data_IF_487834554108
#
_entry.id   IF_487834554108
#
_cell.length_a   1.000
_cell.length_b   1.000
_cell.length_c   1.000
_cell.angle_alpha   90.00
_cell.angle_beta   90.00
_cell.angle_gamma   90.00
#
_symmetry.space_group_name_H-M   'P 1'
#
loop_
_entity.id
_entity.type
_entity.pdbx_description
1 polymer ?
#
# COMPACT_ATOMS: atom_id res chain seq x y z
N UNK A 1 8.68 0.37 41.46
CA UNK A 1 9.44 -1.10 41.18
C UNK A 1 9.21 -1.71 40.22
N UNK A 2 9.91 -2.18 39.20
CA UNK A 2 9.99 -2.94 38.19
C UNK A 2 10.49 -4.10 38.88
N UNK A 3 9.61 -5.42 38.87
CA UNK A 3 10.03 -6.84 39.28
C UNK A 3 10.90 -7.53 38.44
N UNK A 4 11.97 -7.90 38.81
CA UNK A 4 12.93 -8.86 37.73
C UNK A 4 11.68 -9.98 37.82
N UNK A 5 10.97 -10.95 36.47
CA UNK A 5 10.49 -11.80 36.61
C UNK A 5 11.70 -13.25 35.91
N UNK A 6 11.65 -14.02 36.63
CA UNK A 6 12.47 -15.18 35.94
C UNK A 6 11.76 -15.90 35.35
N UNK A 7 12.02 -16.82 34.27
CA UNK A 7 11.69 -17.18 33.16
C UNK A 7 10.23 -18.27 33.46
N UNK A 8 10.65 -18.46 34.77
CA UNK A 8 10.09 -20.19 34.90
C UNK A 8 8.76 -19.15 35.35
N UNK A 9 8.92 -17.92 35.90
CA UNK A 9 7.35 -17.64 36.53
C UNK A 9 6.95 -16.79 34.74
N UNK A 10 7.37 -16.30 34.09
CA UNK A 10 6.51 -16.12 32.75
C UNK A 10 5.77 -17.70 32.15
N UNK A 11 6.74 -18.46 32.55
CA UNK A 11 6.01 -20.10 32.14
C UNK A 11 4.66 -20.10 32.55
N UNK A 12 4.55 -19.98 33.93
CA UNK A 12 3.53 -20.12 34.93
C UNK A 12 2.69 -19.14 34.77
N UNK A 13 2.95 -18.03 34.25
CA UNK A 13 1.58 -16.74 34.30
C UNK A 13 1.38 -16.94 33.09
N UNK A 14 1.94 -17.40 32.14
CA UNK A 14 1.65 -17.92 30.23
C UNK A 14 0.66 -19.09 30.41
N UNK A 15 0.54 -20.04 31.53
CA UNK A 15 -0.33 -21.44 31.03
C UNK A 15 -1.36 -20.55 32.80
N UNK A 16 -1.22 -19.80 33.39
CA UNK A 16 -2.63 -19.50 34.33
C UNK A 16 -3.12 -18.23 33.14
N UNK A 17 -2.74 -17.91 32.19
CA UNK A 17 -3.77 -16.47 31.91
C UNK A 17 -4.68 -17.64 30.47
N UNK A 18 -4.47 -18.61 30.45
CA UNK A 18 -5.13 -19.84 29.63
C UNK A 18 -6.16 -20.28 30.50
N UNK A 19 -6.80 -19.65 31.17
CA UNK A 19 -7.93 -20.47 32.66
C UNK A 19 -8.69 -18.86 32.00
N UNK A 20 -8.78 -18.01 31.25
CA UNK A 20 -10.06 -17.02 30.75
C UNK A 20 -9.84 -16.00 31.34
N UNK A 21 -10.66 -14.64 30.62
CA UNK A 21 -10.21 -13.37 30.67
C UNK A 21 -10.37 -12.95 32.27
N UNK A 22 -11.23 -13.55 33.15
CA UNK A 22 -10.95 -13.25 34.77
C UNK A 22 -9.40 -13.58 35.26
N UNK A 23 -8.94 -14.55 34.89
CA UNK A 23 -7.63 -14.48 35.38
C UNK A 23 -6.28 -13.57 34.58
N UNK A 24 -6.86 -13.58 33.42
CA UNK A 24 -6.11 -12.96 32.84
C UNK A 24 -5.86 -11.44 33.74
N UNK A 25 -7.46 -10.59 33.50
CA UNK A 25 -7.25 -9.64 34.89
C UNK A 25 -6.87 -9.52 35.98
N UNK A 26 -6.89 -10.33 36.48
CA UNK A 26 -6.20 -10.69 37.79
C UNK A 26 -4.75 -10.48 37.67
N UNK A 27 -4.47 -10.90 37.09
CA UNK A 27 -2.63 -11.21 37.01
C UNK A 27 -2.22 -10.12 36.24
N UNK A 28 -3.02 -9.56 35.08
CA UNK A 28 -2.56 -8.08 35.09
C UNK A 28 -2.68 -6.87 36.02
N UNK A 29 -3.80 -6.93 36.86
CA UNK A 29 -3.59 -6.37 37.91
C UNK A 29 -2.88 -6.52 38.68
N UNK A 30 -2.19 -7.71 39.02
CA UNK A 30 -1.35 -7.91 40.09
C UNK A 30 0.10 -7.75 39.72
N UNK A 31 0.39 -8.18 38.09
CA UNK A 31 1.81 -7.96 37.05
C UNK A 31 2.03 -7.07 36.91
N UNK A 32 0.92 -6.36 36.07
CA UNK A 32 0.94 -5.18 34.61
C UNK A 32 1.74 -5.76 33.65
N UNK A 33 2.09 -5.40 33.05
CA UNK A 33 2.78 -5.48 31.56
C UNK A 33 4.56 -4.65 31.80
N UNK A 34 4.56 -3.67 32.50
CA UNK A 34 5.70 -3.52 32.59
C UNK A 34 6.92 -4.43 33.62
N UNK A 35 7.19 -5.49 33.00
CA UNK A 35 7.76 -6.30 33.65
C UNK A 35 8.97 -6.45 33.21
N UNK A 36 10.39 -6.21 33.57
CA UNK A 36 11.76 -6.15 33.81
C UNK A 36 11.83 -7.52 33.10
N UNK A 37 12.60 -7.74 31.60
CA UNK A 37 12.75 -8.96 30.50
C UNK A 37 14.46 -8.96 30.85
N UNK A 38 14.58 -9.84 31.41
CA UNK A 38 15.91 -10.85 31.10
C UNK A 38 15.70 -11.78 29.69
N UNK A 39 14.94 -12.12 30.07
CA UNK A 39 14.17 -13.02 29.11
C UNK A 39 12.92 -12.74 27.78
N UNK A 40 13.61 -12.37 26.71
CA UNK A 40 12.46 -11.50 25.60
C UNK A 40 11.36 -12.16 25.43
N UNK A 41 11.71 -13.81 25.04
CA UNK A 41 10.69 -14.37 24.31
C UNK A 41 9.98 -15.16 25.07
N UNK A 42 10.17 -15.62 26.84
CA UNK A 42 9.27 -16.31 26.96
C UNK A 42 8.61 -15.16 27.44
N UNK A 43 8.88 -13.44 27.95
CA UNK A 43 7.69 -12.59 27.90
C UNK A 43 6.86 -12.46 26.86
N UNK A 44 7.26 -12.33 25.50
CA UNK A 44 6.80 -12.28 24.43
C UNK A 44 5.37 -13.42 24.36
N UNK A 45 5.67 -14.66 24.71
CA UNK A 45 4.63 -15.59 24.70
C UNK A 45 3.71 -15.61 25.97
N UNK A 46 4.03 -14.83 27.25
CA UNK A 46 3.38 -14.51 28.19
C UNK A 46 2.24 -13.40 27.73
N UNK A 47 2.61 -12.38 26.84
CA UNK A 47 1.69 -11.39 26.56
C UNK A 47 1.02 -11.55 25.83
N UNK A 48 1.20 -12.58 24.26
CA UNK A 48 -0.04 -13.35 23.65
C UNK A 48 -0.86 -13.99 24.66
N UNK A 49 -0.71 -14.80 25.65
CA UNK A 49 -1.67 -15.43 26.40
C UNK A 49 -2.85 -14.60 27.22
N UNK A 50 -1.62 -13.46 27.79
CA UNK A 50 -2.66 -12.39 28.89
C UNK A 50 -3.71 -11.11 27.50
N UNK A 51 -2.99 -11.26 26.05
CA UNK A 51 -3.64 -10.60 25.51
C UNK A 51 -5.02 -11.43 24.31
N UNK A 52 -5.28 -13.01 24.41
CA UNK A 52 -6.63 -13.43 24.25
C UNK A 52 -7.54 -13.11 24.83
N UNK A 53 -8.45 -12.46 23.45
CA UNK A 53 -9.70 -12.01 23.68
C UNK A 53 -9.80 -11.57 24.73
N UNK A 54 -8.53 -9.94 25.32
CA UNK A 54 -9.17 -8.86 26.25
C UNK A 54 -8.28 -7.62 25.53
N UNK A 55 -10.03 -7.09 25.24
CA UNK A 55 -9.22 -6.06 24.05
C UNK A 55 -8.19 -4.59 25.08
N UNK A 56 -8.99 -4.53 26.23
CA UNK A 56 -8.16 -3.90 27.36
C UNK A 56 -7.15 -3.72 27.84
N UNK A 57 -6.16 -4.81 27.83
CA UNK A 57 -4.97 -5.53 27.99
C UNK A 57 -4.15 -5.74 26.47
N UNK A 58 -4.76 -5.81 25.73
CA UNK A 58 -4.09 -5.43 24.14
C UNK A 58 -3.99 -3.67 23.82
N UNK A 59 -4.34 -3.52 24.04
CA UNK A 59 -4.12 -1.93 24.09
C UNK A 59 -3.06 -1.37 24.99
N UNK A 60 -2.49 -2.15 26.06
CA UNK A 60 -1.78 -1.39 26.91
C UNK A 60 -0.44 -2.53 26.44
N UNK A 61 -0.33 -3.55 26.44
CA UNK A 61 0.42 -4.20 25.20
C UNK A 61 1.04 -3.82 24.09
N UNK A 62 0.77 -3.08 23.42
CA UNK A 62 0.83 -2.01 22.24
C UNK A 62 1.95 -1.04 22.79
N UNK A 63 1.64 -0.40 24.18
CA UNK A 63 2.61 0.76 24.26
C UNK A 63 4.00 0.32 24.48
N UNK A 64 3.98 -1.45 24.70
CA UNK A 64 5.45 -2.13 25.50
C UNK A 64 6.06 -2.33 24.55
N UNK A 65 5.55 -3.04 23.05
CA UNK A 65 6.12 -3.42 22.47
C UNK A 65 7.51 -2.69 21.46
N UNK A 66 7.49 -1.78 21.42
CA UNK A 66 9.03 -0.61 20.70
C UNK A 66 9.97 -1.40 22.07
N UNK A 67 9.75 -1.53 23.03
CA UNK A 67 10.97 -1.55 24.02
C UNK A 67 11.61 -2.77 24.27
N UNK A 68 10.96 -4.17 23.67
CA UNK A 68 11.20 -5.35 23.76
C UNK A 68 12.37 -5.48 22.50
N UNK A 69 13.52 -6.04 23.30
CA UNK A 69 14.53 -6.69 22.31
C UNK A 69 14.23 -6.98 21.00
N UNK A 70 14.97 -7.82 19.92
CA UNK A 70 13.90 -7.93 18.33
C UNK A 70 15.17 -8.96 18.02
N UNK A 71 14.88 -10.09 18.26
CA UNK A 71 15.92 -11.85 17.72
C UNK A 71 14.81 -12.31 17.15
N UNK A 72 15.44 -13.38 16.00
CA UNK A 72 14.54 -13.80 15.22
C UNK A 72 13.29 -14.42 15.60
N UNK A 73 13.53 -15.49 16.84
CA UNK A 73 12.42 -16.15 17.45
C UNK A 73 11.92 -14.87 18.32
N UNK A 74 12.41 -14.08 19.03
CA UNK A 74 11.38 -12.97 19.24
C UNK A 74 9.87 -12.37 18.22
N UNK A 75 10.62 -12.08 17.41
CA UNK A 75 9.85 -11.49 15.66
C UNK A 75 8.62 -12.13 15.99
N UNK A 76 8.79 -13.63 15.48
CA UNK A 76 7.69 -14.25 15.17
C UNK A 76 6.56 -14.35 16.11
N UNK A 77 6.85 -14.21 17.31
CA UNK A 77 6.27 -14.51 18.44
C UNK A 77 5.95 -12.48 18.56
N UNK A 78 6.19 -11.93 18.10
CA UNK A 78 5.42 -10.20 17.92
C UNK A 78 5.01 -10.29 16.89
N UNK A 79 5.02 -11.13 16.02
CA UNK A 79 4.15 -11.24 14.73
C UNK A 79 3.05 -11.85 15.27
N UNK A 80 2.63 -12.90 15.76
CA UNK A 80 1.78 -13.78 16.62
C UNK A 80 0.92 -12.95 17.20
N UNK A 81 1.46 -12.16 18.16
CA UNK A 81 1.06 -11.25 19.26
C UNK A 81 0.02 -10.16 17.97
N UNK A 82 0.71 -9.33 17.56
CA UNK A 82 0.12 -8.57 16.09
C UNK A 82 -1.05 -8.89 15.46
N UNK A 83 -1.24 -10.24 15.29
CA UNK A 83 -1.91 -11.11 14.34
C UNK A 83 -3.36 -11.07 14.86
N UNK A 84 -3.39 -11.51 16.08
CA UNK A 84 -4.43 -11.74 17.29
C UNK A 84 -4.90 -10.30 17.48
N UNK A 85 -4.00 -9.40 17.80
CA UNK A 85 -4.38 -7.70 18.46
C UNK A 85 -5.24 -7.49 16.91
N UNK A 86 -4.95 -7.49 15.81
CA UNK A 86 -5.49 -6.78 14.61
C UNK A 86 -6.86 -7.45 14.42
N UNK A 87 -6.77 -9.19 15.07
CA UNK A 87 -8.31 -9.70 14.19
C UNK A 87 -9.52 -9.68 15.36
N UNK A 88 -8.78 -8.79 16.42
CA UNK A 88 -9.91 -8.47 17.18
C UNK A 88 -10.52 -7.18 17.17
N UNK A 89 -10.52 -6.23 16.04
CA UNK A 89 -10.61 -4.93 16.00
C UNK A 89 -11.44 -5.04 15.08
N UNK A 90 -12.54 -3.84 15.60
CA UNK A 90 -13.58 -3.53 14.97
C UNK A 90 -13.15 -2.50 13.80
N UNK A 91 -13.58 -2.60 12.25
CA UNK A 91 -13.06 -1.61 10.89
C UNK A 91 -13.11 -0.45 11.69
N UNK A 92 -13.39 0.55 12.12
CA UNK A 92 -14.08 1.55 12.03
C UNK A 92 -13.54 2.58 13.06
N UNK A 93 -11.97 1.66 13.62
CA UNK A 93 -11.16 2.80 14.69
C UNK A 93 -9.84 3.20 13.60
N UNK A 94 -9.92 4.22 12.97
CA UNK A 94 -8.54 4.62 12.13
C UNK A 94 -7.38 5.27 12.72
N UNK A 95 -7.08 5.31 14.33
CA UNK A 95 -6.16 5.82 15.15
C UNK A 95 -5.47 4.75 15.40
N UNK A 96 -6.17 3.34 15.94
CA UNK A 96 -5.99 2.49 16.43
C UNK A 96 -5.19 1.56 15.25
N UNK A 97 -5.29 1.66 14.01
CA UNK A 97 -4.81 1.25 12.76
C UNK A 97 -3.26 1.52 12.42
N UNK A 98 -3.25 2.95 12.87
CA UNK A 98 -1.95 4.15 12.63
C UNK A 98 -0.84 3.56 13.54
N UNK A 99 -1.49 3.41 15.09
CA UNK A 99 -0.45 3.05 16.26
C UNK A 99 0.19 1.16 16.13
N UNK A 100 -0.68 0.55 15.33
CA UNK A 100 0.02 -0.84 15.21
C UNK A 100 0.82 -0.59 13.65
N UNK A 101 0.37 0.06 13.07
CA UNK A 101 1.35 -0.13 11.28
C UNK A 101 2.76 0.40 12.09
N UNK A 102 2.84 1.68 13.08
CA UNK A 102 4.43 1.79 13.92
C UNK A 102 4.41 0.83 14.17
N UNK A 103 4.31 -0.23 15.42
CA UNK A 103 4.74 -1.44 16.01
C UNK A 103 5.48 -2.21 14.57
N UNK A 104 4.19 -2.99 14.07
CA UNK A 104 5.04 -3.87 12.66
C UNK A 104 5.99 -2.85 12.15
N UNK A 105 6.22 -1.50 11.65
CA UNK A 105 7.40 -0.91 11.17
C UNK A 105 8.84 -0.88 12.37
N UNK A 106 8.50 -0.68 13.47
CA UNK A 106 9.52 -1.01 14.52
C UNK A 106 10.07 -2.15 14.50
N UNK A 107 9.18 -3.43 13.90
CA UNK A 107 9.36 -4.50 14.10
C UNK A 107 10.31 -4.85 12.98
N UNK A 108 9.63 -4.05 11.61
CA UNK A 108 10.82 -4.33 10.73
C UNK A 108 11.99 -3.67 10.51
N UNK A 109 11.77 -2.67 10.79
CA UNK A 109 13.30 -1.87 11.29
C UNK A 109 14.28 -1.91 11.81
N UNK A 110 13.74 -3.18 12.73
CA UNK A 110 14.80 -4.05 13.96
C UNK A 110 15.34 -5.36 13.13
N UNK A 111 14.76 -5.97 12.65
CA UNK A 111 14.82 -7.22 11.69
C UNK A 111 15.80 -6.77 10.78
N UNK A 112 16.88 -7.26 10.45
CA UNK A 112 18.18 -7.57 9.99
C UNK A 112 17.27 -7.98 8.98
N UNK A 113 17.49 -7.30 7.68
CA UNK A 113 16.78 -7.54 5.91
C UNK A 113 17.76 -9.22 5.21
N UNK A 114 18.42 -9.71 5.92
CA UNK A 114 18.45 -11.12 5.51
C UNK A 114 17.79 -12.14 6.42
N UNK A 115 16.83 -11.67 6.97
CA UNK A 115 15.81 -13.07 7.75
C UNK A 115 14.24 -13.02 6.89
N UNK A 116 14.25 -13.56 5.78
CA UNK A 116 13.51 -13.49 4.50
C UNK A 116 12.30 -14.07 4.99
N UNK A 117 12.35 -15.29 5.70
CA UNK A 117 10.82 -15.70 6.66
C UNK A 117 10.10 -14.91 7.43
N UNK A 118 11.20 -13.74 8.10
CA UNK A 118 10.60 -12.78 9.13
C UNK A 118 9.59 -11.55 8.55
N UNK A 119 10.77 -11.31 7.39
CA UNK A 119 10.14 -10.34 6.38
C UNK A 119 9.13 -10.72 5.79
N UNK A 120 8.61 -11.93 5.30
CA UNK A 120 7.16 -12.48 4.54
C UNK A 120 5.97 -12.80 6.00
N UNK A 121 6.36 -12.93 7.53
CA UNK A 121 5.39 -12.32 7.85
C UNK A 121 4.90 -11.01 8.29
N UNK A 122 5.67 -10.73 8.35
CA UNK A 122 5.67 -8.56 8.75
C UNK A 122 4.78 -7.77 8.13
N UNK A 123 5.53 -8.51 6.70
CA UNK A 123 4.87 -7.89 5.32
C UNK A 123 3.04 -8.48 5.12
N UNK A 124 3.35 -10.18 5.50
CA UNK A 124 1.76 -10.25 5.56
C UNK A 124 1.07 -10.00 6.17
N UNK A 125 1.11 -9.18 7.89
CA UNK A 125 0.37 -8.53 8.81
C UNK A 125 0.70 -6.94 8.07
N UNK A 126 1.29 -6.03 7.32
CA UNK A 126 0.89 -4.95 7.48
C UNK A 126 0.49 -4.79 5.83
N UNK A 127 0.13 -6.25 5.53
CA UNK A 127 -0.91 -6.41 3.95
C UNK A 127 -1.86 -6.42 4.38
N UNK A 128 -2.38 -6.95 6.01
CA UNK A 128 -3.89 -7.18 6.53
C UNK A 128 -4.14 -5.96 7.03
N UNK A 129 -3.23 -4.92 7.44
CA UNK A 129 -3.71 -3.38 7.61
C UNK A 129 -3.74 -2.61 6.55
N UNK A 130 -4.81 -1.89 6.35
CA UNK A 130 -4.74 -0.60 5.48
C UNK A 130 -3.45 0.14 5.39
N UNK A 131 -2.73 -0.54 4.30
CA UNK A 131 -1.54 0.05 3.86
C UNK A 131 -1.39 1.53 3.53
N UNK A 132 -1.60 2.48 4.66
CA UNK A 132 -1.52 3.20 4.94
C UNK A 132 -0.35 4.17 5.07
N UNK A 133 0.23 5.15 4.51
CA UNK A 133 1.52 5.79 4.69
C UNK A 133 3.06 5.28 4.38
N UNK A 134 2.78 4.91 2.77
CA UNK A 134 3.75 4.55 1.70
C UNK A 134 5.12 5.35 1.71
N UNK A 135 4.67 6.37 2.15
CA UNK A 135 6.38 7.89 2.60
C UNK A 135 7.17 7.05 3.65
N UNK A 136 6.38 6.69 4.86
CA UNK A 136 6.84 6.31 5.99
C UNK A 136 7.52 4.38 5.42
N UNK A 137 6.84 3.62 5.32
CA UNK A 137 7.62 2.65 4.50
C UNK A 137 8.97 2.71 3.85
N UNK A 138 8.60 3.30 2.31
CA UNK A 138 10.09 3.86 1.85
C UNK A 138 10.88 4.14 2.49
N UNK A 139 10.92 4.85 4.03
CA UNK A 139 11.90 5.58 4.55
C UNK A 139 12.74 4.17 5.33
N UNK A 140 12.06 2.76 6.02
CA UNK A 140 11.69 1.85 6.82
C UNK A 140 13.01 0.48 5.69
N UNK A 141 12.01 0.20 4.57
CA UNK A 141 12.52 -0.89 3.99
C UNK A 141 13.56 -0.62 2.74
N UNK A 142 14.47 -1.33 2.46
CA UNK A 142 15.22 -1.58 1.74
C UNK A 142 13.88 -1.61 0.26
N UNK A 143 15.00 -1.09 -0.76
CA UNK A 143 14.41 -1.43 -2.11
C UNK A 143 13.65 -2.49 -2.45
N UNK A 144 14.13 -3.99 -2.86
CA UNK A 144 13.54 -4.90 -2.91
C UNK A 144 12.36 -4.79 -2.33
N UNK A 145 12.85 -4.80 -0.80
CA UNK A 145 11.46 -5.40 0.41
C UNK A 145 10.21 -4.30 0.19
N UNK A 146 10.41 -2.75 -0.47
CA UNK A 146 9.03 -1.98 -1.06
C UNK A 146 9.01 -2.31 -2.11
N UNK A 147 9.31 -2.52 -3.30
CA UNK A 147 9.52 -3.29 -4.10
C UNK A 147 8.28 -4.37 -4.17
N UNK A 148 8.61 -5.34 -3.14
CA UNK A 148 7.58 -6.35 -3.14
C UNK A 148 6.47 -5.77 -2.29
N UNK A 149 6.09 -4.85 -1.38
CA UNK A 149 5.12 -4.03 -1.25
C UNK A 149 4.23 -3.45 -2.02
N UNK A 150 4.89 -2.94 -3.33
CA UNK A 150 3.78 -2.33 -4.42
C UNK A 150 3.87 -3.90 -4.87
N UNK A 151 4.13 -5.30 -4.84
CA UNK A 151 3.53 -6.06 -5.90
C UNK A 151 2.28 -6.61 -5.13
N UNK A 152 1.96 -6.45 -3.70
CA UNK A 152 1.01 -6.86 -2.91
C UNK A 152 -0.38 -5.69 -3.26
N UNK A 153 0.21 -4.70 -2.96
CA UNK A 153 -0.80 -3.86 -3.40
C UNK A 153 -1.56 -3.62 -4.64
N UNK A 154 -0.65 -4.11 -5.72
CA UNK A 154 -1.26 -4.27 -7.32
C UNK A 154 -1.90 -5.39 -7.09
N UNK A 155 -1.37 -6.49 -6.12
CA UNK A 155 -2.23 -7.63 -6.51
C UNK A 155 -4.00 -7.63 -5.66
N UNK A 156 -3.75 -7.07 -4.70
CA UNK A 156 -4.81 -6.42 -3.76
C UNK A 156 -5.86 -5.66 -4.91
N UNK A 157 -5.42 -4.82 -5.45
CA UNK A 157 -6.55 -3.70 -6.21
C UNK A 157 -6.85 -4.14 -7.34
N UNK A 158 -6.22 -5.36 -7.90
CA UNK A 158 -6.47 -6.39 -8.87
C UNK A 158 -7.60 -7.55 -8.62
N UNK A 159 -7.39 -7.97 -7.49
CA UNK A 159 -8.26 -8.80 -7.06
C UNK A 159 -9.80 -8.01 -6.35
N UNK A 160 -9.68 -6.43 -5.86
CA UNK A 160 -10.82 -5.28 -5.57
C UNK A 160 -11.59 -5.68 -6.90
N UNK A 161 -10.61 -5.10 -7.99
CA UNK A 161 -11.15 -4.89 -9.33
C UNK A 161 -11.96 -5.57 -9.84
N UNK A 162 -10.96 -6.96 -10.19
CA UNK A 162 -11.80 -8.28 -10.52
C UNK A 162 -13.54 -9.22 -9.56
N UNK A 163 -13.46 -8.63 -8.44
CA UNK A 163 -15.14 -8.81 -7.37
C UNK A 163 -15.80 -7.59 -7.54
N UNK A 164 -15.53 -6.51 -8.37
CA UNK A 164 -16.24 -5.65 -8.33
C UNK A 164 -16.64 -4.70 -7.23
N UNK A 165 -15.48 -5.09 -6.19
CA UNK A 165 -15.58 -4.28 -4.85
C UNK A 165 -15.07 -2.65 -4.86
N UNK A 166 -15.76 -2.03 -4.49
CA UNK A 166 -15.69 -0.81 -4.36
C UNK A 166 -14.73 -0.41 -3.09
N UNK A 167 -13.60 -0.99 -3.12
CA UNK A 167 -12.55 -0.95 -1.59
C UNK A 167 -11.15 -0.72 -2.16
N UNK A 168 -11.14 0.25 -3.43
CA UNK A 168 -10.07 1.14 -3.44
C UNK A 168 -9.38 1.98 -2.24
N UNK A 169 -9.99 3.05 -2.05
CA UNK A 169 -9.89 3.57 -0.77
C UNK A 169 -9.25 2.65 0.51
N UNK A 170 -9.83 1.62 0.72
CA UNK A 170 -9.70 0.92 1.93
C UNK A 170 -8.37 0.03 1.53
N UNK A 171 -7.24 -0.15 0.23
CA UNK A 171 -6.45 -0.37 0.13
C UNK A 171 -4.91 0.63 0.20
N UNK A 172 -5.51 2.08 -0.59
CA UNK A 172 -4.61 3.21 -0.11
C UNK A 172 -5.44 4.11 -0.35
N UNK A 173 -4.19 5.05 0.22
CA UNK A 173 -4.91 6.42 1.08
C UNK A 173 -4.58 7.95 -0.41
N UNK A 174 -5.16 8.33 -0.31
CA UNK A 174 -4.81 9.57 -1.06
C UNK A 174 -3.60 10.63 -0.97
N UNK A 175 -2.77 10.33 0.20
CA UNK A 175 -1.82 11.05 0.73
C UNK A 175 -0.78 9.73 -0.07
N UNK A 176 -1.08 8.75 -0.01
CA UNK A 176 -0.37 7.67 -0.98
C UNK A 176 0.00 7.52 -1.98
N UNK A 177 -0.93 7.60 -2.67
CA UNK A 177 -1.10 8.18 -4.09
C UNK A 177 -0.29 9.38 -4.38
N UNK A 178 -0.62 10.08 -3.74
CA UNK A 178 0.04 11.81 -4.08
C UNK A 178 2.26 11.29 -4.02
N UNK A 179 2.09 10.61 -2.88
CA UNK A 179 3.57 10.14 -2.30
C UNK A 179 4.25 9.51 -3.46
N UNK A 180 2.95 8.39 -4.04
CA UNK A 180 3.71 7.26 -5.20
C UNK A 180 4.23 8.31 -6.56
N UNK A 181 2.97 9.23 -6.86
CA UNK A 181 3.33 10.23 -7.86
C UNK A 181 4.50 11.07 -7.76
N UNK A 182 4.70 11.60 -7.00
CA UNK A 182 6.19 12.08 -6.06
C UNK A 182 7.28 11.67 -6.59
N UNK A 183 7.19 10.28 -6.39
CA UNK A 183 8.68 9.24 -5.85
C UNK A 183 8.67 8.52 -6.85
N UNK A 184 7.46 8.55 -8.00
CA UNK A 184 7.51 8.22 -8.89
C UNK A 184 9.21 8.24 -9.84
N UNK A 185 9.51 7.38 -10.58
CA UNK A 185 11.04 7.56 -11.34
C UNK A 185 10.57 7.03 -12.61
N UNK A 186 10.91 7.64 -13.48
CA UNK A 186 10.92 7.64 -15.38
C UNK A 186 10.90 5.51 -15.41
N UNK A 187 10.54 4.78 -15.99
CA UNK A 187 9.89 3.44 -16.30
C UNK A 187 9.56 2.61 -14.77
N UNK A 188 9.17 3.02 -13.84
CA UNK A 188 8.71 2.33 -12.60
C UNK A 188 7.17 2.04 -13.25
N UNK A 189 6.84 1.07 -13.75
CA UNK A 189 5.69 0.41 -14.40
C UNK A 189 4.72 0.06 -13.49
N UNK A 190 5.45 -0.72 -11.97
CA UNK A 190 4.64 -1.12 -11.02
C UNK A 190 3.62 0.30 -10.12
N UNK A 191 4.88 1.55 -10.21
CA UNK A 191 3.48 2.27 -9.50
C UNK A 191 2.82 2.99 -10.51
N UNK A 192 2.70 3.19 -11.84
CA UNK A 192 1.57 2.96 -13.04
C UNK A 192 0.28 2.13 -12.79
N UNK A 193 1.09 1.14 -12.82
CA UNK A 193 -0.41 -0.13 -12.74
C UNK A 193 -0.40 0.38 -11.44
N UNK A 194 -0.49 0.74 -10.18
CA UNK A 194 -1.00 0.65 -9.20
C UNK A 194 -2.14 2.33 -8.75
N UNK A 195 -1.49 3.16 -10.00
CA UNK A 195 -1.88 4.53 -10.17
C UNK A 195 -3.43 4.30 -11.15
N UNK A 196 -3.17 3.49 -11.99
CA UNK A 196 -4.04 3.20 -12.96
C UNK A 196 -5.51 2.81 -12.22
N UNK A 197 -5.20 1.65 -11.23
CA UNK A 197 -6.10 1.59 -10.46
C UNK A 197 -7.08 2.59 -9.67
N UNK A 198 -6.38 3.13 -9.09
CA UNK A 198 -6.79 4.45 -8.48
C UNK A 198 -7.75 5.48 -9.39
N UNK A 199 -7.09 5.66 -10.32
CA UNK A 199 -7.97 6.42 -11.76
C UNK A 199 -9.07 5.89 -12.30
N UNK A 200 -9.74 4.47 -11.87
CA UNK A 200 -11.03 3.76 -12.04
C UNK A 200 -11.72 3.72 -11.23
N UNK A 201 -11.64 4.10 -10.19
CA UNK A 201 -12.31 4.24 -8.43
C UNK A 201 -12.80 5.25 -8.63
N UNK A 202 -14.34 5.71 -9.02
CA UNK A 202 -15.20 6.80 -9.08
C UNK A 202 -14.86 7.90 -8.33
N UNK A 203 -15.31 7.36 -7.16
CA UNK A 203 -15.03 7.76 -5.36
C UNK A 203 -13.69 8.92 -5.30
N UNK A 204 -12.75 7.97 -5.76
CA UNK A 204 -11.62 8.66 -5.67
C UNK A 204 -10.89 10.04 -6.72
N UNK A 205 -11.66 9.62 -7.94
CA UNK A 205 -11.17 9.98 -9.67
C UNK A 205 -10.97 11.64 -9.38
N UNK A 206 -11.45 12.55 -8.59
CA UNK A 206 -11.56 13.36 -8.60
C UNK A 206 -10.01 13.81 -7.89
N UNK A 207 -10.62 13.37 -6.68
CA UNK A 207 -8.72 13.75 -5.88
C UNK A 207 -7.60 13.25 -6.37
N UNK A 208 -7.31 11.75 -7.16
CA UNK A 208 -6.09 11.34 -7.64
C UNK A 208 -5.97 12.31 -8.95
N UNK A 209 -7.01 12.85 -9.87
CA UNK A 209 -7.06 13.76 -10.75
C UNK A 209 -6.13 15.13 -10.54
N UNK A 210 -6.66 15.52 -9.13
CA UNK A 210 -6.15 16.91 -8.95
C UNK A 210 -4.55 16.55 -8.36
N UNK A 211 -4.65 15.25 -8.00
CA UNK A 211 -3.15 14.94 -7.30
C UNK A 211 -2.31 15.04 -8.61
N UNK A 212 -2.97 13.97 -9.72
CA UNK A 212 -1.50 14.10 -11.13
C UNK A 212 -1.39 15.60 -11.43
N UNK A 213 -2.34 16.32 -11.42
CA UNK A 213 -2.26 17.70 -12.00
C UNK A 213 -1.26 18.52 -11.45
N UNK A 214 -1.45 18.42 -9.87
CA UNK A 214 -0.38 18.84 -8.83
C UNK A 214 0.50 18.58 -8.84
N UNK A 215 1.28 17.36 -8.85
CA UNK A 215 2.94 16.70 -8.79
C UNK A 215 3.27 16.58 -10.19
N UNK A 216 2.65 17.19 -11.52
CA UNK A 216 2.66 17.14 -13.11
C UNK A 216 3.26 15.75 -13.39
N UNK A 217 2.51 14.69 -12.93
CA UNK A 217 2.49 13.24 -12.86
C UNK A 217 2.14 12.80 -14.57
N UNK A 218 1.25 13.98 -15.14
CA UNK A 218 0.43 13.67 -16.43
C UNK A 218 1.71 14.71 -17.48
N UNK A 219 2.70 15.03 -16.80
CA UNK A 219 3.76 15.75 -17.93
C UNK A 219 4.85 14.91 -17.90
N UNK A 220 5.02 13.59 -16.48
CA UNK A 220 6.32 12.74 -16.72
C UNK A 220 5.51 11.65 -17.60
N UNK A 221 4.44 11.20 -17.29
CA UNK A 221 4.05 9.86 -18.74
C UNK A 221 3.82 9.80 -19.83
N UNK A 222 3.84 10.98 -20.36
CA UNK A 222 3.95 11.24 -21.24
C UNK A 222 5.17 10.96 -22.63
N UNK A 223 6.27 11.20 -21.71
CA UNK A 223 7.73 10.91 -22.24
C UNK A 223 8.14 9.19 -22.18
N UNK A 224 7.34 8.48 -21.13
CA UNK A 224 7.33 7.54 -20.54
C UNK A 224 6.44 6.70 -22.22
N UNK A 225 5.14 7.18 -22.22
CA UNK A 225 4.54 6.31 -23.34
C UNK A 225 4.94 6.23 -24.62
N UNK A 226 5.70 7.30 -24.94
CA UNK A 226 6.99 7.49 -26.01
C UNK A 226 8.25 6.85 -26.64
N UNK A 227 8.45 6.34 -25.01
CA UNK A 227 9.55 5.20 -25.24
C UNK A 227 9.18 4.04 -25.07
N UNK A 228 7.85 3.44 -24.78
CA UNK A 228 7.33 2.46 -24.09
C UNK A 228 7.25 1.58 -25.28
N UNK A 229 8.16 0.38 -25.05
CA UNK A 229 7.83 -0.44 -26.49
C UNK A 229 6.82 -1.36 -26.32
N UNK A 230 7.15 -2.05 -24.60
CA UNK A 230 5.78 -3.04 -24.23
C UNK A 230 3.97 -2.20 -24.49
N UNK A 231 3.37 -3.46 -25.35
CA UNK A 231 2.25 -2.51 -25.60
C UNK A 231 1.28 -2.80 -24.12
N UNK A 232 1.21 -3.89 -23.09
CA UNK A 232 0.71 -4.07 -22.25
C UNK A 232 0.99 -2.67 -21.18
N UNK A 233 2.22 -2.32 -21.34
CA UNK A 233 2.91 -0.98 -20.34
C UNK A 233 1.99 0.45 -21.01
N UNK A 234 1.77 0.39 -22.58
CA UNK A 234 1.31 1.28 -23.29
C UNK A 234 0.02 1.57 -23.10
N UNK A 235 -0.69 0.49 -22.90
CA UNK A 235 -2.61 0.51 -22.40
C UNK A 235 -2.43 0.64 -20.88
N UNK A 236 -1.68 0.60 -19.87
CA UNK A 236 -1.68 1.11 -18.15
C UNK A 236 -1.46 2.86 -18.58
N UNK A 237 -0.68 2.96 -19.22
CA UNK A 237 -0.53 4.71 -19.02
C UNK A 237 -1.91 5.26 -20.48
N UNK A 238 -2.08 5.04 -21.58
CA UNK A 238 -3.16 5.61 -22.15
C UNK A 238 -4.56 5.16 -21.27
N UNK A 239 -4.82 4.44 -20.03
CA UNK A 239 -6.11 3.95 -19.33
C UNK A 239 -6.02 5.49 -18.25
N UNK A 240 -4.40 5.02 -17.39
CA UNK A 240 -4.78 6.83 -16.66
C UNK A 240 -5.09 7.97 -17.20
N UNK A 241 -4.38 8.24 -18.37
CA UNK A 241 -4.51 9.18 -19.38
C UNK A 241 -6.58 9.52 -20.25
N UNK A 242 -6.78 8.44 -20.42
CA UNK A 242 -8.25 8.10 -20.62
C UNK A 242 -9.28 8.85 -19.52
N UNK A 243 -8.67 8.47 -18.22
CA UNK A 243 -9.78 8.67 -16.70
C UNK A 243 -9.46 9.70 -16.40
N UNK A 244 -8.72 10.31 -17.01
CA UNK A 244 -7.53 11.60 -16.16
C UNK A 244 -8.37 12.63 -17.72
N UNK A 245 -8.67 12.42 -18.44
CA UNK A 245 -8.27 13.50 -19.41
C UNK A 245 -9.55 14.56 -19.54
N UNK A 246 -10.99 14.24 -18.93
CA UNK A 246 -11.83 15.23 -18.68
C UNK A 246 -11.40 16.37 -17.99
N UNK A 247 -10.30 16.43 -16.93
CA UNK A 247 -10.25 17.36 -16.03
C UNK A 247 -9.08 18.09 -15.93
N UNK A 248 -8.05 17.81 -17.59
CA UNK A 248 -6.87 18.25 -18.34
C UNK A 248 -7.63 19.23 -19.47
N UNK A 249 -6.83 20.30 -19.22
CA UNK A 249 -7.20 21.11 -20.05
C UNK A 249 -6.74 20.43 -21.81
N UNK A 250 -7.71 21.24 -22.79
CA UNK A 250 -7.66 21.08 -24.01
C UNK A 250 -6.28 20.98 -24.89
N UNK A 251 -5.71 22.44 -24.64
CA UNK A 251 -4.16 22.55 -24.79
C UNK A 251 -3.28 21.72 -24.44
N UNK A 252 -3.11 21.22 -22.80
CA UNK A 252 -2.29 20.39 -22.57
C UNK A 252 -2.46 19.07 -22.70
N UNK A 253 -3.79 18.60 -23.06
CA UNK A 253 -3.92 17.05 -24.13
C UNK A 253 -3.18 17.09 -25.11
N UNK A 254 -3.65 18.14 -26.24
CA UNK A 254 -3.16 18.37 -27.56
C UNK A 254 -1.69 18.18 -27.72
N UNK A 255 -1.13 19.11 -27.13
CA UNK A 255 0.46 19.54 -27.00
C UNK A 255 0.93 18.10 -26.82
N UNK A 256 0.32 17.63 -25.70
CA UNK A 256 1.27 15.95 -25.08
C UNK A 256 1.03 14.62 -26.17
N UNK A 257 -0.13 15.01 -26.47
CA UNK A 257 -0.75 13.61 -27.36
C UNK A 257 0.00 13.72 -29.06
N UNK A 258 0.11 15.10 -29.18
CA UNK A 258 1.05 15.17 -30.43
C UNK A 258 2.20 14.63 -30.54
N UNK A 259 3.12 15.05 -29.53
CA UNK A 259 4.09 14.05 -28.82
C UNK A 259 4.43 12.61 -29.33
N UNK A 260 3.29 12.11 -28.75
CA UNK A 260 3.04 10.97 -28.93
C UNK A 260 2.73 10.33 -30.13
N UNK A 261 1.60 10.96 -30.53
CA UNK A 261 1.65 11.00 -32.22
C UNK A 261 2.72 10.59 -33.15
N UNK A 262 3.29 11.65 -33.08
CA UNK A 262 4.74 11.70 -34.05
C UNK A 262 5.99 10.88 -33.44
N UNK A 263 5.88 9.92 -31.84
CA UNK A 263 7.15 9.54 -31.73
C UNK A 263 6.64 7.73 -32.55
N UNK A 264 8.07 7.58 -33.25
CA UNK A 264 8.03 6.45 -34.05
C UNK A 264 7.93 4.88 -33.55
N UNK A 265 7.71 4.93 -32.33
CA UNK A 265 7.89 3.84 -31.08
C UNK A 265 5.95 3.52 -31.20
N UNK A 266 5.31 4.27 -31.35
CA UNK A 266 3.37 4.56 -31.05
C UNK A 266 2.90 3.64 -32.24
N UNK A 267 2.79 2.69 -32.42
CA UNK A 267 2.46 1.88 -33.64
C UNK A 267 0.80 2.02 -33.97
N UNK A 268 0.42 3.19 -34.10
CA UNK A 268 -1.17 3.41 -33.81
C UNK A 268 -1.90 2.62 -34.86
N UNK A 269 -1.16 1.53 -35.85
CA UNK A 269 -1.80 0.13 -36.10
C UNK A 269 -2.20 -1.09 -35.34
N UNK A 270 -1.45 -0.76 -34.32
CA UNK A 270 -2.12 -2.10 -33.53
C UNK A 270 -3.75 -1.50 -32.40
N UNK A 271 -4.28 -2.62 -32.49
CA UNK A 271 -5.70 -2.51 -32.11
C UNK A 271 -5.92 -1.35 -31.03
N UNK A 272 -5.38 -2.36 -30.16
CA UNK A 272 -5.20 -1.58 -28.60
C UNK A 272 -4.88 -0.37 -28.60
N UNK A 273 -3.90 0.42 -28.52
CA UNK A 273 -3.17 1.37 -28.59
C UNK A 273 -3.91 2.39 -29.30
N UNK A 274 -4.44 2.01 -30.77
CA UNK A 274 -5.45 2.59 -31.36
C UNK A 274 -6.70 2.86 -30.74
N UNK A 275 -7.25 2.03 -30.37
CA UNK A 275 -8.56 1.97 -29.53
C UNK A 275 -8.17 3.29 -27.97
N UNK A 276 -7.27 2.80 -27.00
CA UNK A 276 -7.38 3.88 -26.06
C UNK A 276 -6.80 5.37 -26.24
N UNK A 277 -6.17 5.71 -27.37
CA UNK A 277 -5.86 6.55 -28.43
C UNK A 277 -7.62 7.17 -28.53
N UNK A 278 -8.15 6.83 -29.42
CA UNK A 278 -9.40 7.22 -29.48
C UNK A 278 -11.16 7.64 -28.71
N UNK A 279 -10.24 6.75 -27.52
CA UNK A 279 -11.06 6.88 -26.13
C UNK A 279 -10.39 7.77 -25.69
N UNK A 280 -9.39 8.28 -25.69
CA UNK A 280 -9.36 9.48 -24.72
C UNK A 280 -9.39 10.95 -25.70
N UNK A 281 -9.40 10.69 -26.82
CA UNK A 281 -9.94 11.92 -27.85
C UNK A 281 -11.44 12.06 -27.73
N UNK A 282 -11.88 10.79 -27.59
CA UNK A 282 -13.43 11.11 -27.34
C UNK A 282 -14.26 11.82 -26.34
N UNK A 283 -13.51 11.30 -25.04
CA UNK A 283 -13.88 11.83 -23.87
C UNK A 283 -13.06 13.34 -23.58
N UNK A 284 -11.42 13.64 -24.00
CA UNK A 284 -11.59 15.16 -24.21
C UNK A 284 -12.62 16.03 -24.80
N UNK A 285 -13.66 15.94 -24.64
CA UNK A 285 -14.99 16.79 -25.61
C UNK A 285 -14.39 18.30 -25.76
N UNK A 286 -13.84 18.31 -26.63
CA UNK A 286 -13.45 19.96 -26.75
C UNK A 286 -11.94 20.33 -27.37
N UNK A 287 -11.42 19.33 -27.86
CA UNK A 287 -10.59 19.37 -29.25
C UNK A 287 -11.35 19.73 -30.60
N UNK A 288 -10.36 20.75 -31.05
CA UNK A 288 -10.80 21.40 -32.72
C UNK A 288 -11.16 20.39 -33.96
N UNK A 289 -12.06 21.08 -34.07
CA UNK A 289 -12.58 20.59 -35.66
C UNK A 289 -11.31 20.33 -36.23
N UNK A 290 -10.34 20.84 -36.44
CA UNK A 290 -9.11 20.63 -37.24
C UNK A 290 -8.35 19.41 -36.47
N UNK A 291 -8.38 19.37 -35.24
CA UNK A 291 -7.74 18.12 -34.55
C UNK A 291 -8.33 16.51 -35.37
N UNK A 292 -9.28 16.71 -35.13
CA UNK A 292 -10.32 15.60 -35.59
C UNK A 292 -9.81 15.41 -37.17
N UNK A 293 -10.04 16.37 -38.07
CA UNK A 293 -10.16 16.26 -38.69
C UNK A 293 -8.39 15.29 -39.01
N UNK A 294 -6.91 15.83 -38.70
CA UNK A 294 -5.82 15.42 -39.11
C UNK A 294 -5.81 13.98 -38.37
N UNK A 295 -6.76 13.91 -37.45
CA UNK A 295 -6.55 12.64 -36.79
C UNK A 295 -7.60 11.19 -38.05
N UNK A 296 -8.95 11.81 -37.84
CA UNK A 296 -9.35 11.11 -39.39
C UNK A 296 -8.90 11.08 -40.55
N UNK A 297 -7.98 11.92 -40.96
CA UNK A 297 -6.73 11.62 -42.10
C UNK A 297 -5.30 10.78 -41.61
N UNK A 298 -4.80 10.93 -40.21
CA UNK A 298 -4.24 9.46 -39.47
C UNK A 298 -4.66 8.52 -40.24
N UNK A 299 -5.94 7.93 -38.97
CA UNK A 299 -6.88 6.99 -39.27
C UNK A 299 -6.98 6.20 -40.77
N UNK A 300 -6.69 7.72 -41.80
CA UNK A 300 -7.60 6.33 -43.03
C UNK A 300 -6.19 6.50 -44.36
N UNK A 301 -4.85 7.52 -43.98
CA UNK A 301 -4.51 7.37 -44.70
C UNK A 301 -3.11 6.27 -45.36
N UNK A 302 -3.00 5.02 -43.90
CA UNK A 302 -2.71 4.32 -43.86
C UNK A 302 -3.97 2.46 -44.03
N UNK A 303 -4.78 2.77 -44.22
CA UNK A 303 -5.43 1.37 -44.32
C UNK A 303 -4.84 0.74 -45.50
#
# INVERSE_FOLDING_TARGET
>A
MSIPLSKDLYKQLRLECTQGESKQNEIFSQYGISLNTEEPLEYIKYLINLSVANTNIQKSILKILPSIPITEETGKFLMILSNNILADLPDHKFNYISENSNIILYTLSSINSSNDNLFEWAYFLLSKLHVKNLSHLNSLLSIDNYQILLDFIQAKLEKAWEKEENIVPDIISIEDIEFLCNYYIDDDMKTLVILNYCTREVRMLKDVVNIFVNTGLIDKIFPVLAKTSDEGSKAVILQILSNTVCELTIDKITKNLEIVLKSAELDVKQPTTREWVFVIIRRGIGLSEEFHEKLDRLYHEKA
#
